data_IF_392293539661
#
_entry.id   IF_392293539661
#
_cell.length_a   1.000
_cell.length_b   1.000
_cell.length_c   1.000
_cell.angle_alpha   90.00
_cell.angle_beta   90.00
_cell.angle_gamma   90.00
#
_symmetry.space_group_name_H-M   'P 1'
#
loop_
_entity.id
_entity.type
_entity.pdbx_description
1 polymer ?
#
# COMPACT_ATOMS: atom_id res chain seq x y z
N UNK A 1 -3.15 15.95 -15.60
CA UNK A 1 -2.74 15.64 -14.01
C UNK A 1 -2.16 15.75 -13.43
N UNK A 2 -1.65 16.28 -12.46
CA UNK A 2 -0.04 16.86 -12.14
C UNK A 2 0.25 15.49 -10.89
N UNK A 3 1.18 15.07 -11.03
CA UNK A 3 1.75 14.58 -9.92
C UNK A 3 1.51 14.49 -8.23
N UNK A 4 1.48 13.93 -7.47
CA UNK A 4 1.26 14.14 -6.06
C UNK A 4 2.77 14.37 -5.56
N UNK A 5 2.80 15.57 -4.80
CA UNK A 5 4.38 15.68 -4.10
C UNK A 5 4.38 14.67 -2.97
N UNK A 6 5.80 13.81 -2.89
CA UNK A 6 6.17 13.08 -1.87
C UNK A 6 7.31 14.09 -0.69
N UNK A 7 6.89 13.32 0.40
CA UNK A 7 7.48 14.15 1.44
C UNK A 7 8.72 13.07 1.78
N UNK A 8 9.81 13.46 2.66
CA UNK A 8 10.98 12.32 3.06
C UNK A 8 10.70 12.18 4.35
N UNK A 9 10.65 10.95 4.77
CA UNK A 9 10.21 10.42 5.89
C UNK A 9 11.24 11.01 7.55
N UNK A 10 10.47 11.87 8.11
CA UNK A 10 10.99 12.51 9.51
C UNK A 10 11.45 11.63 10.88
N UNK A 11 12.26 11.06 10.79
CA UNK A 11 13.11 10.72 12.29
C UNK A 11 12.02 9.30 12.82
N UNK A 12 12.06 9.02 14.09
CA UNK A 12 10.91 8.04 14.72
C UNK A 12 10.29 8.22 15.18
N UNK A 13 9.36 8.65 14.12
CA UNK A 13 7.65 9.28 14.31
C UNK A 13 7.11 8.07 13.63
N UNK A 14 5.67 7.46 13.99
CA UNK A 14 4.93 7.04 13.45
C UNK A 14 4.08 6.96 11.81
N UNK A 15 4.20 5.45 11.55
CA UNK A 15 3.80 5.83 10.24
C UNK A 15 2.41 5.14 10.56
N UNK A 16 1.52 5.61 9.19
CA UNK A 16 0.23 5.00 8.99
C UNK A 16 0.58 4.66 7.44
N UNK A 17 -0.07 3.05 7.58
CA UNK A 17 -0.30 2.38 6.10
C UNK A 17 -1.73 2.37 5.97
N UNK A 18 -2.26 3.05 4.71
CA UNK A 18 -3.15 2.77 3.89
C UNK A 18 -2.93 1.64 3.10
N UNK A 19 -3.97 0.47 3.04
CA UNK A 19 -3.89 -0.95 2.11
C UNK A 19 -5.43 -0.98 0.92
N UNK A 20 -5.47 -0.99 0.37
CA UNK A 20 -6.53 -1.21 -0.85
C UNK A 20 -6.02 -2.96 -1.00
N UNK A 21 -7.14 -3.34 -1.62
CA UNK A 21 -7.43 -4.35 -2.24
C UNK A 21 -8.30 -4.59 -3.09
N UNK A 22 -7.93 -5.02 -4.93
CA UNK A 22 -8.95 -5.21 -5.78
C UNK A 22 -8.62 -6.49 -6.44
N UNK A 23 -9.27 -6.89 -7.20
CA UNK A 23 -9.34 -8.10 -8.35
C UNK A 23 -8.09 -7.94 -9.13
N UNK A 24 -7.65 -6.50 -9.08
CA UNK A 24 -6.10 -6.24 -10.48
C UNK A 24 -4.68 -6.41 -9.41
N UNK A 25 -4.89 -6.27 -8.39
CA UNK A 25 -3.67 -5.73 -7.38
C UNK A 25 -3.76 -5.07 -6.20
N UNK A 26 -2.85 -5.12 -5.83
CA UNK A 26 -2.48 -4.46 -3.87
C UNK A 26 -2.05 -3.39 -4.22
N UNK A 27 -2.65 -2.51 -3.50
CA UNK A 27 -2.06 -0.68 -3.19
C UNK A 27 -2.06 -0.63 -1.77
N UNK A 28 -0.96 0.52 -1.43
CA UNK A 28 -0.85 1.07 -0.30
C UNK A 28 0.06 2.34 -0.05
N UNK A 29 -0.36 3.11 0.72
CA UNK A 29 0.41 4.57 0.92
C UNK A 29 0.96 4.60 2.55
N UNK A 30 2.14 5.00 2.60
CA UNK A 30 2.69 4.93 3.10
C UNK A 30 3.02 7.02 3.93
N UNK A 31 1.85 6.95 4.55
CA UNK A 31 2.08 8.45 5.52
C UNK A 31 2.46 8.56 6.64
N UNK A 32 2.93 9.75 7.17
CA UNK A 32 3.20 10.41 8.31
C UNK A 32 3.09 11.94 8.33
N UNK A 33 2.04 12.14 9.79
CA UNK A 33 1.77 13.56 9.92
C UNK A 33 1.03 14.20 8.99
N UNK A 34 0.40 13.16 7.80
CA UNK A 34 -0.94 13.57 7.07
C UNK A 34 0.24 13.81 5.72
N UNK A 35 1.29 13.92 5.66
CA UNK A 35 1.85 13.72 4.35
C UNK A 35 2.38 12.32 3.93
N UNK A 36 1.81 12.18 2.79
CA UNK A 36 2.19 11.02 1.82
C UNK A 36 3.77 10.64 1.16
N UNK A 37 4.42 9.68 2.32
CA UNK A 37 5.77 9.19 2.06
C UNK A 37 6.42 8.56 0.81
N UNK A 38 5.49 7.24 0.45
CA UNK A 38 5.20 6.23 -0.73
C UNK A 38 4.11 5.91 -1.05
N UNK A 39 3.97 5.65 -2.19
CA UNK A 39 2.81 4.85 -2.82
C UNK A 39 3.58 3.70 -3.51
N UNK A 40 3.06 2.63 -2.90
CA UNK A 40 3.32 0.86 -3.51
C UNK A 40 2.25 0.24 -4.01
N UNK A 41 2.34 -0.16 -5.68
CA UNK A 41 1.46 -1.26 -6.00
C UNK A 41 1.77 -2.24 -6.68
N UNK A 42 0.94 -2.95 -6.92
CA UNK A 42 1.53 -4.75 -7.66
C UNK A 42 0.34 -5.27 -8.27
N UNK A 43 0.49 -5.69 -9.17
CA UNK A 43 -0.82 -6.53 -9.80
C UNK A 43 -0.36 -7.88 -8.72
N UNK A 44 -1.82 -8.57 -9.42
CA UNK A 44 -1.58 -9.47 -8.40
C UNK A 44 -1.41 -10.96 -9.55
N UNK A 45 -0.98 -11.70 -8.71
CA UNK A 45 0.16 -12.77 -9.50
C UNK A 45 -1.10 -13.48 -9.60
N UNK A 46 -0.76 -14.70 -10.69
CA UNK A 46 -1.72 -15.60 -11.18
C UNK A 46 -2.35 -16.57 -10.50
N UNK A 47 -1.82 -16.85 -9.18
CA UNK A 47 -2.51 -17.83 -8.26
C UNK A 47 -3.06 -17.14 -7.37
N UNK A 48 -2.83 -15.11 -7.22
CA UNK A 48 -3.57 -14.40 -5.53
C UNK A 48 -5.04 -14.07 -6.39
N UNK A 49 -5.06 -14.34 -7.93
CA UNK A 49 -6.25 -14.08 -8.32
C UNK A 49 -7.67 -14.77 -7.80
N UNK A 50 -7.16 -16.26 -7.32
CA UNK A 50 -8.39 -17.12 -7.23
C UNK A 50 -8.73 -16.54 -5.55
N UNK A 51 -7.93 -15.73 -4.89
CA UNK A 51 -8.17 -15.44 -3.23
C UNK A 51 -9.00 -14.83 -3.06
N UNK A 52 -9.89 -14.94 -1.97
CA UNK A 52 -11.55 -14.77 -1.81
C UNK A 52 -10.66 -13.30 -1.10
N UNK A 53 -11.59 -12.27 -1.01
CA UNK A 53 -11.61 -10.94 -0.61
C UNK A 53 -10.66 -10.19 0.62
N UNK A 54 -11.26 -11.17 1.99
CA UNK A 54 -10.79 -11.01 2.77
C UNK A 54 -9.25 -11.32 2.79
N UNK A 55 -8.80 -12.76 1.85
CA UNK A 55 -7.36 -13.30 1.44
C UNK A 55 -6.72 -11.78 1.07
N UNK A 56 -7.26 -11.25 0.02
CA UNK A 56 -6.49 -9.98 -0.24
C UNK A 56 -6.85 -8.98 0.03
N UNK A 57 -7.12 -8.46 0.93
CA UNK A 57 -6.77 -7.78 2.13
C UNK A 57 -5.85 -8.18 2.88
N UNK A 58 -5.76 -8.98 2.96
CA UNK A 58 -4.42 -9.85 3.77
C UNK A 58 -3.70 -9.45 3.68
N UNK A 59 -3.39 -9.64 2.47
CA UNK A 59 -2.32 -9.57 1.32
C UNK A 59 -1.43 -8.11 1.08
N UNK A 60 -2.63 -7.08 0.92
CA UNK A 60 -2.15 -5.82 1.13
C UNK A 60 -1.38 -5.20 2.22
N UNK A 61 -2.27 -5.71 3.35
CA UNK A 61 -0.98 -5.74 4.77
C UNK A 61 -0.21 -5.96 4.46
N UNK A 62 0.24 -7.44 4.18
CA UNK A 62 1.30 -8.28 4.17
C UNK A 62 2.74 -7.54 3.42
N UNK A 63 1.49 -7.07 2.17
CA UNK A 63 2.29 -6.51 0.94
C UNK A 63 2.72 -4.47 1.72
N UNK A 64 2.30 -4.11 2.39
CA UNK A 64 2.61 -2.98 2.79
C UNK A 64 3.69 -3.07 4.29
N UNK A 65 3.45 -3.88 5.01
CA UNK A 65 4.55 -4.42 6.07
C UNK A 65 6.01 -5.00 5.25
N UNK A 66 6.09 -5.06 4.11
CA UNK A 66 7.10 -5.30 3.21
C UNK A 66 7.85 -4.14 2.64
N UNK A 67 7.17 -2.75 3.26
CA UNK A 67 8.17 -1.40 1.84
C UNK A 67 8.77 -1.09 3.10
#
# INVERSE_FOLDING_TARGET
>A
CSAPILALPEGNKDFIVYCDASIKGLDTVLMQREKVISYASRQLKVHEKNYTTHDLELGAVVFALKI
#
